data_IF_656184769809
#
_entry.id   IF_656184769809
#
_cell.length_a   1.000
_cell.length_b   1.000
_cell.length_c   1.000
_cell.angle_alpha   90.00
_cell.angle_beta   90.00
_cell.angle_gamma   90.00
#
_symmetry.space_group_name_H-M   'P 1'
#
loop_
_entity.id
_entity.type
_entity.pdbx_description
1 polymer ?
#
# COMPACT_ATOMS: atom_id res chain seq x y z
N UNK A 1 -66.74 16.58 11.28
CA UNK A 1 -65.41 17.17 10.91
C UNK A 1 -64.34 16.87 11.81
N UNK A 2 -63.87 15.76 11.29
CA UNK A 2 -62.82 15.23 12.65
C UNK A 2 -61.16 16.00 12.33
N UNK A 3 -60.87 16.86 13.63
CA UNK A 3 -59.11 17.31 12.98
C UNK A 3 -58.45 16.29 14.25
N UNK A 4 -57.44 16.13 13.37
CA UNK A 4 -56.54 14.98 13.88
C UNK A 4 -55.17 16.42 13.82
N UNK A 5 -55.14 16.30 15.24
CA UNK A 5 -53.18 17.26 15.42
C UNK A 5 -52.29 15.97 15.32
N UNK A 6 -51.61 16.28 14.32
CA UNK A 6 -50.52 15.38 14.04
C UNK A 6 -48.98 16.24 15.08
N UNK A 7 -48.73 15.65 16.22
CA UNK A 7 -47.24 16.81 16.64
C UNK A 7 -45.89 16.33 15.96
N UNK A 8 -45.21 16.97 15.62
CA UNK A 8 -43.91 16.36 15.01
C UNK A 8 -43.15 16.51 16.05
N UNK A 9 -42.94 15.85 16.70
CA UNK A 9 -41.06 15.42 17.75
C UNK A 9 -40.20 15.59 16.56
N UNK A 10 -39.39 16.69 16.67
CA UNK A 10 -38.21 17.52 16.36
C UNK A 10 -36.71 16.40 17.11
N UNK A 11 -36.28 15.28 16.56
CA UNK A 11 -35.38 15.30 17.63
C UNK A 11 -33.90 15.94 16.88
N UNK A 12 -33.65 16.48 17.47
CA UNK A 12 -32.32 17.07 17.10
C UNK A 12 -31.44 16.81 17.53
N UNK A 13 -30.54 16.31 16.08
CA UNK A 13 -29.38 15.39 16.23
C UNK A 13 -28.46 16.15 16.75
N UNK A 14 -28.16 16.58 17.84
CA UNK A 14 -26.55 16.72 18.47
C UNK A 14 -25.14 16.49 17.81
N UNK A 15 -25.13 16.72 16.77
CA UNK A 15 -23.54 16.75 16.25
C UNK A 15 -22.67 17.28 17.17
N UNK A 16 -22.20 15.64 17.37
CA UNK A 16 -21.15 15.81 19.02
C UNK A 16 -19.93 16.29 18.08
N UNK A 17 -19.70 17.44 17.99
CA UNK A 17 -18.01 17.44 17.14
C UNK A 17 -17.13 17.84 18.11
N UNK A 18 -16.64 16.43 17.51
CA UNK A 18 -15.36 15.71 18.32
C UNK A 18 -14.31 16.86 18.09
N UNK A 19 -13.93 17.65 19.05
CA UNK A 19 -12.40 17.96 18.81
C UNK A 19 -11.65 17.63 18.06
N UNK A 20 -10.79 17.34 16.43
CA UNK A 20 -10.10 16.79 16.04
C UNK A 20 -8.62 17.08 16.57
N UNK A 21 -8.33 15.94 17.25
CA UNK A 21 -6.82 16.17 18.05
C UNK A 21 -5.52 15.79 16.87
N UNK A 22 -4.41 16.12 17.15
CA UNK A 22 -2.97 15.74 16.69
C UNK A 22 -2.71 14.46 16.43
N UNK A 23 -3.45 13.80 17.61
CA UNK A 23 -3.09 12.28 17.57
C UNK A 23 -3.97 11.36 16.95
N UNK A 24 -5.14 12.20 16.69
CA UNK A 24 -6.37 11.16 15.72
C UNK A 24 -5.82 11.45 14.50
N UNK A 25 -5.14 12.98 13.71
CA UNK A 25 -4.40 12.82 12.57
C UNK A 25 -3.56 11.86 12.06
N UNK A 26 -2.58 12.31 13.02
CA UNK A 26 -1.32 11.20 13.15
C UNK A 26 -1.10 9.48 13.48
N UNK A 27 -2.85 9.49 13.60
CA UNK A 27 -3.06 7.70 13.79
C UNK A 27 -2.65 6.80 12.79
N UNK A 28 -2.45 7.60 11.05
CA UNK A 28 -2.34 6.22 10.21
C UNK A 28 -1.06 6.86 9.21
N UNK A 29 -0.03 6.79 9.70
CA UNK A 29 1.50 7.49 8.97
C UNK A 29 1.23 7.18 7.26
N UNK A 30 0.46 6.81 7.03
CA UNK A 30 0.08 6.67 5.81
C UNK A 30 0.06 8.39 5.12
N UNK A 31 -0.35 8.70 5.64
CA UNK A 31 -0.84 10.86 5.42
C UNK A 31 1.17 11.18 5.19
N UNK A 32 1.72 10.82 6.06
CA UNK A 32 2.96 11.67 5.22
C UNK A 32 3.56 10.87 4.15
N UNK A 33 2.96 9.28 3.27
CA UNK A 33 3.33 8.45 2.43
C UNK A 33 3.81 7.25 2.63
N UNK A 34 4.06 6.36 1.49
CA UNK A 34 4.31 5.02 1.23
C UNK A 34 5.51 5.58 1.10
N UNK A 35 6.70 4.97 1.65
CA UNK A 35 7.89 5.15 0.50
C UNK A 35 8.75 3.58 0.14
N UNK A 36 8.87 3.59 -1.13
CA UNK A 36 9.42 2.27 -1.54
C UNK A 36 10.75 2.05 -0.22
N UNK A 37 10.39 0.52 -0.71
CA UNK A 37 11.36 -0.56 0.53
C UNK A 37 11.88 -1.62 -0.11
N UNK A 38 12.89 -2.50 -0.05
CA UNK A 38 13.64 -3.31 -1.07
C UNK A 38 13.93 -2.98 -1.93
N UNK A 39 14.64 -1.81 -2.72
CA UNK A 39 15.49 -1.72 -3.73
C UNK A 39 16.37 -2.30 -4.51
N UNK A 40 16.12 -2.86 -5.38
CA UNK A 40 16.82 -3.67 -5.98
C UNK A 40 16.70 -3.53 -7.61
N UNK A 41 17.99 -4.26 -7.78
CA UNK A 41 18.59 -3.92 -9.54
C UNK A 41 18.27 -5.07 -10.03
N UNK A 42 17.58 -4.81 -11.03
CA UNK A 42 17.23 -6.11 -12.41
C UNK A 42 18.91 -6.50 -13.19
N UNK A 43 19.20 -8.11 -13.10
CA UNK A 43 20.60 -8.57 -13.51
C UNK A 43 20.67 -7.63 -14.67
N UNK A 44 20.31 -7.17 -15.90
CA UNK A 44 20.05 -6.26 -16.86
C UNK A 44 20.71 -4.61 -16.43
N UNK A 45 20.24 -4.39 -15.07
CA UNK A 45 20.74 -2.96 -15.20
C UNK A 45 19.76 -1.84 -15.77
N UNK A 46 18.67 -2.33 -16.28
CA UNK A 46 17.49 -1.57 -17.04
C UNK A 46 16.48 -1.14 -16.60
N UNK A 47 16.33 -1.68 -15.57
CA UNK A 47 15.08 -1.84 -14.47
C UNK A 47 15.26 -1.92 -13.02
N UNK A 48 14.37 -1.34 -12.30
CA UNK A 48 14.53 -1.12 -10.40
C UNK A 48 13.44 -1.79 -10.07
N UNK A 49 13.80 -2.51 -9.20
CA UNK A 49 12.61 -3.58 -8.45
C UNK A 49 12.08 -2.73 -7.21
N UNK A 50 10.92 -2.69 -6.34
CA UNK A 50 10.86 -2.32 -4.81
C UNK A 50 9.42 -2.21 -4.85
N UNK A 51 9.36 -2.38 -3.51
CA UNK A 51 8.00 -2.64 -2.64
C UNK A 51 7.28 -1.38 -2.36
N UNK A 52 6.21 -1.13 -2.21
CA UNK A 52 5.31 0.01 -1.63
C UNK A 52 4.00 -0.72 -0.84
N UNK A 53 3.81 -0.05 0.21
CA UNK A 53 2.50 -0.64 1.30
C UNK A 53 1.81 0.02 0.06
N UNK A 54 0.60 -1.54 0.21
CA UNK A 54 -0.94 -1.03 -0.56
C UNK A 54 -1.56 -0.11 0.00
N UNK A 55 -2.59 1.12 -0.42
CA UNK A 55 -3.36 2.19 0.23
C UNK A 55 -4.05 1.42 1.33
N UNK A 56 -3.97 1.61 2.56
CA UNK A 56 -5.39 1.14 3.38
C UNK A 56 -5.16 0.01 4.35
N UNK A 57 -3.86 -0.55 3.29
CA UNK A 57 -4.08 -2.45 3.66
C UNK A 57 -2.25 -2.29 4.54
N UNK A 58 -1.97 -3.24 5.65
CA UNK A 58 -1.01 -3.55 5.90
C UNK A 58 0.33 -4.59 5.19
N UNK A 59 -0.25 -4.63 3.94
CA UNK A 59 0.84 -5.67 2.91
C UNK A 59 1.12 -4.65 1.80
N UNK A 60 2.16 -5.74 1.50
CA UNK A 60 3.13 -4.85 0.24
C UNK A 60 2.73 -5.48 -1.17
N UNK A 61 2.85 -4.31 -2.34
CA UNK A 61 2.81 -4.58 -3.42
C UNK A 61 4.29 -4.11 -4.22
N UNK A 62 4.60 -4.68 -5.14
CA UNK A 62 6.21 -5.21 -5.86
C UNK A 62 5.82 -4.30 -7.09
N UNK A 63 6.73 -3.57 -7.45
CA UNK A 63 6.56 -2.69 -8.99
C UNK A 63 8.02 -2.93 -9.61
N UNK A 64 7.75 -2.62 -10.41
CA UNK A 64 9.35 -2.04 -11.68
C UNK A 64 9.46 -1.03 -12.37
N UNK A 65 10.28 -0.77 -12.35
CA UNK A 65 10.84 0.71 -12.92
C UNK A 65 11.56 0.50 -14.00
N UNK A 66 11.32 0.90 -15.22
CA UNK A 66 12.23 1.10 -16.38
C UNK A 66 12.82 2.63 -16.38
N UNK A 67 14.29 1.73 -16.79
CA UNK A 67 14.68 3.02 -16.73
C UNK A 67 14.90 3.84 -18.00
N UNK A 68 14.77 3.00 -19.17
CA UNK A 68 14.85 3.89 -20.32
C UNK A 68 13.86 4.27 -21.19
N UNK A 69 12.52 4.35 -20.10
CA UNK A 69 11.30 4.73 -20.83
C UNK A 69 10.67 5.48 -19.12
N UNK A 70 10.89 5.27 -17.99
CA UNK A 70 10.57 6.21 -17.21
C UNK A 70 9.09 5.35 -16.62
N UNK A 71 9.12 4.72 -17.05
CA UNK A 71 7.74 3.72 -16.73
C UNK A 71 7.35 2.93 -15.44
N UNK A 72 6.41 3.14 -14.43
CA UNK A 72 6.35 2.18 -13.18
C UNK A 72 4.89 0.77 -14.12
N UNK A 73 5.40 -0.47 -13.76
CA UNK A 73 4.39 -1.35 -13.86
C UNK A 73 4.21 -2.42 -12.26
N UNK A 74 3.00 -2.42 -11.86
CA UNK A 74 2.84 -3.48 -10.82
C UNK A 74 3.15 -4.77 -10.87
N UNK A 75 3.65 -5.51 -10.69
CA UNK A 75 4.18 -7.14 -10.74
C UNK A 75 3.63 -8.30 -10.08
N UNK A 76 2.74 -9.20 -10.62
CA UNK A 76 2.36 -10.01 -10.37
C UNK A 76 1.96 -11.37 -10.44
N UNK A 77 2.02 -12.43 -9.98
CA UNK A 77 2.18 -13.76 -10.21
C UNK A 77 4.04 -14.29 -10.41
N UNK A 78 4.43 -15.00 -11.89
CA UNK A 78 5.43 -14.97 -11.77
C UNK A 78 6.42 -13.97 -12.22
N UNK A 79 6.25 -13.20 -12.64
CA UNK A 79 7.19 -11.86 -12.58
C UNK A 79 7.21 -11.45 -10.95
N UNK A 80 6.88 -11.93 -10.32
CA UNK A 80 7.06 -11.15 -8.88
C UNK A 80 8.53 -11.80 -8.09
N UNK A 81 8.85 -13.14 -9.10
CA UNK A 81 9.84 -14.21 -8.92
C UNK A 81 10.78 -13.52 -9.13
N UNK A 82 10.97 -13.08 -10.28
CA UNK A 82 11.98 -11.86 -11.14
C UNK A 82 12.94 -10.98 -10.52
N UNK A 83 11.57 -10.28 -9.52
CA UNK A 83 11.88 -9.02 -8.81
C UNK A 83 13.10 -9.75 -7.33
N UNK A 84 12.30 -10.37 -6.75
CA UNK A 84 12.60 -10.97 -5.56
C UNK A 84 14.10 -11.83 -5.62
N UNK A 85 14.10 -12.09 -6.45
CA UNK A 85 15.83 -12.69 -6.57
C UNK A 85 16.91 -11.87 -6.10
N UNK A 86 16.67 -10.72 -6.17
CA UNK A 86 17.23 -9.61 -5.79
C UNK A 86 17.63 -9.76 -4.37
N UNK A 87 16.61 -9.83 -3.99
CA UNK A 87 16.82 -10.56 -2.20
C UNK A 87 16.03 -11.71 -2.02
N UNK A 88 17.27 -12.47 -2.65
CA UNK A 88 17.01 -14.15 -2.64
C UNK A 88 18.59 -14.47 -1.74
N UNK A 89 18.03 -15.32 -1.10
CA UNK A 89 19.49 -16.69 -0.18
C UNK A 89 19.83 -17.37 -1.23
N UNK A 90 20.95 -17.02 -1.84
CA UNK A 90 21.31 -18.10 -2.47
C UNK A 90 22.13 -19.01 -2.36
N UNK A 91 22.16 -20.11 -2.76
CA UNK A 91 23.27 -21.42 -2.20
C UNK A 91 24.93 -20.79 -2.83
N UNK A 92 25.80 -21.40 -2.00
CA UNK A 92 27.03 -20.51 -2.37
C UNK A 92 27.73 -20.66 -3.54
N UNK A 93 27.10 -21.61 -4.57
CA UNK A 93 27.37 -21.57 -5.78
C UNK A 93 26.27 -20.86 -6.84
N UNK A 94 25.91 -20.04 -5.80
CA UNK A 94 24.81 -19.15 -7.06
C UNK A 94 24.16 -19.80 -8.01
N UNK A 95 23.74 -21.18 -7.99
CA UNK A 95 22.90 -21.64 -8.96
C UNK A 95 21.07 -21.84 -8.56
N UNK A 96 21.20 -22.01 -7.45
CA UNK A 96 19.59 -21.92 -6.40
C UNK A 96 19.89 -20.63 -5.99
N UNK A 97 18.24 -20.37 -5.61
CA UNK A 97 17.59 -19.51 -4.41
C UNK A 97 16.74 -19.45 -3.81
N UNK A 98 16.42 -19.24 -2.75
CA UNK A 98 14.91 -19.75 -1.91
C UNK A 98 14.70 -18.16 -1.74
N UNK A 99 13.30 -17.91 -2.13
CA UNK A 99 12.41 -16.70 -2.04
C UNK A 99 10.98 -16.60 -1.42
N UNK A 100 11.00 -16.23 -0.04
CA UNK A 100 9.55 -16.52 0.65
C UNK A 100 8.46 -15.41 0.25
N UNK A 101 7.37 -16.13 -0.30
CA UNK A 101 6.53 -15.79 -0.31
C UNK A 101 5.05 -15.79 0.99
N UNK A 102 4.80 -14.25 0.85
CA UNK A 102 3.78 -14.25 2.11
C UNK A 102 2.26 -13.94 1.50
#
# INVERSE_FOLDING_TARGET
MLIINLSLNANATTTKQSKLTLEQIMADPDWIGRAPQGIGWSSGQDKVYYRVKAAGHSHFETYSYDLASGQTEKLEGESLIKARLTDATWNPQRTQAVVVYE
#
